data_IF_742970621342
#
_entry.id   IF_742970621342
#
_cell.length_a   1.000
_cell.length_b   1.000
_cell.length_c   1.000
_cell.angle_alpha   90.00
_cell.angle_beta   90.00
_cell.angle_gamma   90.00
#
_symmetry.space_group_name_H-M   'P 1'
#
loop_
_entity.id
_entity.type
_entity.pdbx_description
1 polymer ?
#
# COMPACT_ATOMS: atom_id res chain seq x y z
N UNK A 1 -19.02 -0.16 12.14
CA UNK A 1 -18.49 0.04 10.84
C UNK A 1 -17.17 -0.55 9.79
N UNK A 2 -16.29 0.16 10.87
CA UNK A 2 -14.78 -0.11 9.88
C UNK A 2 -13.96 -1.69 10.83
N UNK A 3 -14.37 -1.70 11.84
CA UNK A 3 -14.50 -3.17 13.55
C UNK A 3 -15.33 -3.70 12.27
N UNK A 4 -15.89 -3.53 11.86
CA UNK A 4 -16.98 -4.69 11.44
C UNK A 4 -16.15 -5.42 10.20
N UNK A 5 -15.92 -4.49 8.87
CA UNK A 5 -15.09 -4.67 8.10
C UNK A 5 -14.12 -5.04 8.28
N UNK A 6 -13.56 -4.87 9.39
CA UNK A 6 -12.10 -5.90 9.41
C UNK A 6 -12.46 -6.71 10.08
N UNK A 7 -13.69 -7.29 10.68
CA UNK A 7 -13.90 -8.50 10.72
C UNK A 7 -14.23 -9.54 9.91
N UNK A 8 -15.01 -8.94 9.18
CA UNK A 8 -15.07 -9.69 7.91
C UNK A 8 -13.91 -9.81 7.14
N UNK A 9 -12.73 -9.25 6.67
CA UNK A 9 -11.65 -9.39 6.19
C UNK A 9 -10.66 -9.87 6.85
N UNK A 10 -10.98 -10.11 8.41
CA UNK A 10 -9.97 -11.14 8.89
C UNK A 10 -9.15 -12.09 8.58
N UNK A 11 -9.84 -13.01 7.53
CA UNK A 11 -9.14 -13.88 7.55
C UNK A 11 -8.33 -13.80 5.97
N UNK A 12 -8.88 -12.90 5.68
CA UNK A 12 -8.02 -12.55 4.13
C UNK A 12 -6.92 -12.06 4.90
N UNK A 13 -6.66 -11.27 5.80
CA UNK A 13 -5.60 -10.58 6.29
C UNK A 13 -4.90 -11.62 6.79
N UNK A 14 -5.14 -12.36 7.46
CA UNK A 14 -4.17 -13.43 8.02
C UNK A 14 -3.67 -14.48 7.13
N UNK A 15 -4.47 -14.72 6.14
CA UNK A 15 -3.33 -15.31 5.03
C UNK A 15 -2.20 -14.16 3.79
N UNK A 16 -2.49 -13.03 3.95
CA UNK A 16 -1.29 -11.97 3.67
C UNK A 16 -0.05 -11.99 4.51
N UNK A 17 -0.80 -11.71 5.99
CA UNK A 17 0.22 -11.76 7.22
C UNK A 17 1.05 -13.21 7.47
N UNK A 18 0.69 -13.87 7.16
CA UNK A 18 0.95 -15.49 7.44
C UNK A 18 1.46 -15.72 5.59
N UNK A 19 1.82 -15.38 5.17
CA UNK A 19 1.96 -15.58 3.35
C UNK A 19 3.79 -15.43 4.24
N UNK A 20 4.50 -16.21 3.57
CA UNK A 20 6.12 -16.37 3.64
C UNK A 20 6.29 -15.60 2.61
N UNK A 21 7.05 -14.43 2.81
CA UNK A 21 7.54 -13.59 2.21
C UNK A 21 8.84 -14.00 1.24
N UNK A 22 9.00 -13.08 -0.25
CA UNK A 22 10.57 -13.14 -0.60
C UNK A 22 11.82 -13.16 0.32
N UNK A 23 12.88 -13.98 -0.28
CA UNK A 23 14.12 -14.00 0.93
C UNK A 23 15.29 -13.83 0.51
N UNK A 24 15.77 -13.31 -0.95
CA UNK A 24 17.01 -13.00 -1.41
C UNK A 24 17.21 -11.21 -1.63
N UNK A 25 18.42 -10.93 -1.92
CA UNK A 25 18.33 -9.50 -1.82
C UNK A 25 18.21 -9.32 -3.71
N UNK A 26 18.37 -9.79 -4.31
CA UNK A 26 17.99 -9.19 -6.01
C UNK A 26 16.11 -9.45 -5.59
N UNK A 27 15.51 -10.09 -5.23
CA UNK A 27 13.95 -10.20 -4.54
C UNK A 27 13.65 -8.46 -4.48
N UNK A 28 14.55 -7.94 -3.39
CA UNK A 28 14.46 -6.63 -2.34
C UNK A 28 14.95 -5.37 -3.21
N UNK A 29 15.76 -6.09 -4.33
CA UNK A 29 16.03 -4.52 -5.47
C UNK A 29 14.80 -4.70 -6.36
N UNK A 30 14.23 -6.28 -7.02
CA UNK A 30 13.08 -5.72 -7.73
C UNK A 30 12.00 -5.34 -6.81
N UNK A 31 11.82 -5.48 -5.67
CA UNK A 31 10.63 -4.60 -5.01
C UNK A 31 11.05 -3.37 -4.98
N UNK A 32 12.16 -2.55 -4.57
CA UNK A 32 12.27 -1.11 -5.09
C UNK A 32 11.98 -0.76 -6.71
N UNK A 33 12.54 -1.20 -7.00
CA UNK A 33 11.93 -0.96 -8.68
C UNK A 33 10.44 -0.61 -9.18
N UNK A 34 9.78 -2.30 -8.27
CA UNK A 34 8.41 -1.89 -9.05
C UNK A 34 7.69 -0.64 -7.82
N UNK A 35 8.02 -0.41 -6.34
CA UNK A 35 7.80 0.72 -5.65
C UNK A 35 8.07 1.84 -6.19
N UNK A 36 8.98 1.90 -7.04
CA UNK A 36 9.37 2.82 -7.56
C UNK A 36 8.38 3.40 -8.52
N UNK A 37 7.70 2.31 -9.26
CA UNK A 37 6.33 2.54 -9.89
C UNK A 37 5.17 3.15 -9.40
N UNK A 38 5.14 2.16 -8.25
CA UNK A 38 3.92 2.32 -7.64
C UNK A 38 3.76 3.42 -7.09
N UNK A 39 4.97 4.15 -6.09
CA UNK A 39 4.86 5.23 -5.34
C UNK A 39 4.89 6.48 -6.17
N UNK A 40 5.12 6.53 -7.32
CA UNK A 40 5.10 7.83 -8.72
C UNK A 40 3.63 7.70 -8.51
N UNK A 41 3.18 6.50 -8.84
CA UNK A 41 1.55 6.73 -9.88
C UNK A 41 0.20 6.70 -8.01
N UNK A 42 0.74 6.63 -7.00
CA UNK A 42 0.31 6.69 -6.31
C UNK A 42 -0.01 8.03 -5.59
N UNK A 43 1.22 8.90 -5.96
CA UNK A 43 1.59 10.00 -5.49
C UNK A 43 0.42 11.68 -6.46
N UNK A 44 0.02 10.70 -7.59
CA UNK A 44 -0.70 11.48 -8.66
C UNK A 44 -1.78 11.19 -8.16
N UNK A 45 -2.50 9.76 -7.62
CA UNK A 45 -4.04 9.01 -7.15
C UNK A 45 -3.79 10.03 -6.10
N UNK A 46 -3.25 10.25 -5.23
CA UNK A 46 -3.63 10.86 -3.67
C UNK A 46 -3.54 12.41 -3.85
N UNK A 47 -2.83 12.81 -5.15
CA UNK A 47 -2.52 14.39 -5.37
C UNK A 47 -4.28 14.67 -6.11
N UNK A 48 -5.32 13.81 -6.60
CA UNK A 48 -6.20 13.84 -7.22
C UNK A 48 -7.35 13.51 -5.73
N UNK A 49 -6.96 12.66 -5.43
CA UNK A 49 -7.95 12.77 -4.24
C UNK A 49 -8.35 13.65 -3.23
N UNK A 50 -7.01 14.40 -2.86
CA UNK A 50 -7.37 15.95 -2.51
C UNK A 50 -7.74 16.75 -3.18
N UNK A 51 -7.85 16.85 -4.50
CA UNK A 51 -8.61 17.82 -5.42
C UNK A 51 -9.75 17.90 -5.55
N UNK A 52 -10.20 16.71 -5.03
CA UNK A 52 -11.97 15.96 -5.26
C UNK A 52 -12.46 15.92 -3.64
N UNK A 53 -11.56 16.02 -2.47
CA UNK A 53 -12.13 16.28 -1.21
C UNK A 53 -13.03 17.32 -1.16
N UNK A 54 -14.02 17.14 0.07
CA UNK A 54 -14.99 18.48 -0.04
C UNK A 54 -14.84 18.75 1.45
N UNK A 55 -14.14 18.40 2.35
CA UNK A 55 -14.22 18.75 3.62
C UNK A 55 -12.47 18.74 4.11
N UNK A 56 -12.28 19.62 5.41
CA UNK A 56 -11.20 19.51 5.72
C UNK A 56 -10.36 18.34 6.43
N UNK A 57 -11.16 17.26 6.91
CA UNK A 57 -10.69 16.05 7.42
C UNK A 57 -10.22 15.34 6.06
N UNK A 58 -10.90 15.25 5.31
CA UNK A 58 -10.62 14.39 4.11
C UNK A 58 -9.56 14.92 3.61
N UNK A 59 -9.02 16.53 3.33
CA UNK A 59 -7.41 17.11 3.22
C UNK A 59 -6.56 16.71 3.62
N UNK A 60 -6.95 16.89 5.10
CA UNK A 60 -5.67 16.49 5.66
C UNK A 60 -5.15 14.99 5.90
N UNK A 61 -6.02 14.45 5.70
CA UNK A 61 -6.07 12.62 5.52
C UNK A 61 -5.25 12.08 4.34
N UNK A 62 -5.55 12.74 3.23
CA UNK A 62 -5.12 12.43 2.01
C UNK A 62 -3.55 13.53 1.78
N UNK A 63 -3.41 14.67 2.52
CA UNK A 63 -2.06 14.94 2.67
C UNK A 63 -1.34 14.10 3.63
N UNK A 64 -1.59 13.74 4.59
CA UNK A 64 -0.68 12.97 5.55
C UNK A 64 -0.72 11.57 4.66
N UNK A 65 -1.33 11.02 4.32
CA UNK A 65 -1.12 9.98 3.07
C UNK A 65 0.15 10.61 2.33
N UNK A 66 -0.31 11.38 1.41
CA UNK A 66 0.97 11.91 0.17
C UNK A 66 2.04 12.12 0.71
N UNK A 67 2.31 12.63 1.72
CA UNK A 67 3.89 13.23 2.89
C UNK A 67 4.12 12.14 2.60
N UNK A 68 3.67 10.92 3.04
CA UNK A 68 4.45 9.46 3.50
C UNK A 68 4.90 8.76 2.47
N UNK A 69 4.46 8.52 0.96
CA UNK A 69 4.43 8.76 0.19
C UNK A 69 5.49 9.36 -0.97
N UNK A 70 5.91 10.93 -0.78
CA UNK A 70 6.97 11.54 -1.31
C UNK A 70 7.72 11.42 -0.31
N UNK A 71 8.32 11.02 1.19
CA UNK A 71 9.35 10.60 1.71
C UNK A 71 10.20 9.22 1.02
N UNK A 72 9.18 8.42 0.83
CA UNK A 72 8.97 7.36 0.09
C UNK A 72 9.55 7.39 -1.02
N UNK A 73 9.46 8.22 -1.94
CA UNK A 73 9.82 8.43 -3.43
C UNK A 73 11.37 9.16 -3.10
N UNK A 74 11.51 10.19 -1.98
CA UNK A 74 13.11 10.24 -1.95
C UNK A 74 13.84 9.27 -1.69
N UNK A 75 13.54 8.08 -1.29
CA UNK A 75 14.15 7.35 -0.67
C UNK A 75 14.72 6.21 -2.09
N UNK A 76 13.83 6.00 -2.17
CA UNK A 76 13.27 5.38 -3.75
C UNK A 76 14.28 6.02 -4.99
N UNK A 77 14.62 7.15 -5.00
CA UNK A 77 15.34 7.95 -5.98
C UNK A 77 16.83 7.22 -5.92
N UNK A 78 17.33 7.35 -4.94
CA UNK A 78 18.59 6.32 -4.44
C UNK A 78 18.86 4.87 -4.44
N UNK A 79 18.07 4.65 -4.04
CA UNK A 79 18.21 2.95 -3.91
C UNK A 79 17.70 2.15 -4.57
N UNK A 80 16.22 2.56 -5.91
CA UNK A 80 16.17 1.92 -6.90
C UNK A 80 17.10 2.06 -7.85
N UNK A 81 16.98 1.15 -8.83
CA UNK A 81 18.06 0.33 -9.96
C UNK A 81 17.13 1.03 -10.79
N UNK A 82 15.72 1.11 -11.31
CA UNK A 82 15.06 1.46 -11.99
C UNK A 82 14.95 0.82 -13.45
N UNK A 83 15.41 -0.35 -13.38
CA UNK A 83 15.55 -1.25 -14.61
C UNK A 83 14.75 -2.27 -14.80
N UNK A 84 13.67 -2.96 -13.95
CA UNK A 84 13.00 -3.54 -14.23
C UNK A 84 11.68 -3.02 -14.55
N UNK A 85 10.89 -3.76 -15.45
CA UNK A 85 9.41 -3.32 -16.24
C UNK A 85 8.74 -3.68 -14.80
N UNK A 86 7.37 -2.87 -14.84
CA UNK A 86 6.26 -3.11 -13.80
C UNK A 86 6.09 -4.80 -14.11
N UNK A 87 5.58 -5.77 -13.28
CA UNK A 87 5.55 -6.90 -13.07
C UNK A 87 3.63 -6.89 -13.20
N UNK A 88 2.76 -6.84 -13.94
CA UNK A 88 1.75 -6.59 -13.57
C UNK A 88 0.74 -7.32 -12.78
N UNK A 89 1.36 -8.33 -11.55
CA UNK A 89 0.61 -8.97 -10.46
C UNK A 89 0.74 -7.65 -9.48
N UNK A 90 2.30 -7.41 -9.66
CA UNK A 90 2.62 -5.97 -8.52
C UNK A 90 2.09 -5.30 -8.49
N UNK A 91 2.17 -4.50 -9.64
CA UNK A 91 1.52 -3.20 -9.99
C UNK A 91 0.14 -2.71 -10.08
N UNK A 92 -0.88 -4.22 -9.86
CA UNK A 92 -2.23 -3.77 -10.27
C UNK A 92 -2.59 -3.14 -8.80
N UNK A 93 -2.33 -3.24 -7.73
CA UNK A 93 -2.49 -2.31 -6.86
C UNK A 93 -2.84 -1.00 -6.94
N UNK A 94 -1.63 0.14 -7.84
CA UNK A 94 -1.85 1.27 -7.77
C UNK A 94 -2.83 1.97 -8.94
N UNK A 95 -2.97 0.58 -9.98
CA UNK A 95 -4.00 0.77 -11.21
C UNK A 95 -5.06 0.84 -10.73
N UNK A 96 -5.56 -0.03 -9.44
CA UNK A 96 -6.86 0.15 -9.25
C UNK A 96 -6.95 0.92 -7.71
N UNK A 97 -5.71 1.56 -6.93
CA UNK A 97 -6.25 3.05 -6.27
C UNK A 97 -6.15 4.49 -7.21
N UNK A 98 -5.66 4.21 -8.37
CA UNK A 98 -5.92 5.19 -9.12
C UNK A 98 -7.16 4.81 -9.64
N UNK A 99 -7.87 4.02 -9.62
CA UNK A 99 -9.53 4.17 -10.48
C UNK A 99 -10.18 4.45 -8.98
N UNK A 100 -9.50 4.07 -7.91
CA UNK A 100 -10.52 4.94 -6.44
C UNK A 100 -10.34 5.85 -6.66
N UNK A 101 -9.15 6.83 -6.73
CA UNK A 101 -8.59 8.85 -6.84
C UNK A 101 -9.59 9.38 -8.13
N UNK A 102 -9.99 8.57 -8.98
CA UNK A 102 -10.87 9.16 -9.94
C UNK A 102 -12.53 8.50 -9.61
N UNK A 103 -13.12 8.00 -9.50
CA UNK A 103 -14.11 7.32 -9.53
C UNK A 103 -14.85 7.23 -8.13
N UNK A 104 -13.94 6.89 -7.17
CA UNK A 104 -14.90 6.61 -5.37
C UNK A 104 -14.86 7.54 -5.25
N UNK A 105 -15.91 7.36 -3.89
CA UNK A 105 -16.14 8.63 -2.92
C UNK A 105 -14.99 8.82 -1.88
N UNK A 106 -14.67 10.15 -1.36
CA UNK A 106 -13.86 10.14 -0.10
C UNK A 106 -13.88 9.11 0.93
N UNK A 107 -15.06 8.42 1.10
CA UNK A 107 -15.32 7.55 2.27
C UNK A 107 -14.29 6.24 1.91
N UNK A 108 -15.11 5.65 0.25
CA UNK A 108 -14.54 4.49 -0.20
C UNK A 108 -12.63 4.77 -0.12
N UNK A 109 -12.35 5.58 -0.33
CA UNK A 109 -10.78 6.22 -0.68
C UNK A 109 -10.15 5.73 0.17
N UNK A 110 -10.72 6.71 1.81
CA UNK A 110 -10.26 6.55 2.89
C UNK A 110 -9.88 4.78 3.16
N UNK A 111 -11.52 4.47 3.09
CA UNK A 111 -11.68 3.07 3.82
C UNK A 111 -10.36 2.23 3.05
N UNK A 112 -9.66 2.14 1.62
CA UNK A 112 -9.08 1.52 1.01
C UNK A 112 -7.90 1.68 1.63
N UNK A 113 -7.45 2.53 1.82
CA UNK A 113 -6.39 3.16 2.65
C UNK A 113 -6.02 2.62 4.05
N UNK A 114 -6.87 2.70 4.71
CA UNK A 114 -7.10 2.73 6.93
C UNK A 114 -7.30 1.39 6.57
N UNK A 115 -7.56 0.11 5.74
CA UNK A 115 -7.72 -0.86 5.63
C UNK A 115 -6.64 -2.12 5.25
N UNK A 116 -5.34 -1.37 4.76
CA UNK A 116 -4.63 -1.88 3.84
C UNK A 116 -3.04 -1.74 4.21
N UNK A 117 -3.17 -0.19 5.35
CA UNK A 117 -1.59 0.53 6.06
C UNK A 117 -1.01 -0.85 7.22
N UNK A 118 -1.89 -1.10 7.66
CA UNK A 118 -1.38 -2.29 9.03
C UNK A 118 -0.93 -3.15 8.28
N UNK A 119 -0.99 -3.93 7.23
CA UNK A 119 -0.72 -5.27 6.61
C UNK A 119 0.59 -4.72 5.89
N UNK A 120 0.90 -3.80 5.20
CA UNK A 120 1.43 -3.30 4.54
C UNK A 120 2.60 -2.64 5.84
N UNK A 121 2.52 -2.29 6.92
CA UNK A 121 3.21 -1.96 7.57
C UNK A 121 4.06 -3.15 8.43
N UNK A 122 3.24 -4.11 8.44
CA UNK A 122 3.75 -5.44 8.97
C UNK A 122 4.21 -5.86 8.52
N UNK A 123 4.51 -6.31 7.11
CA UNK A 123 5.45 -6.78 5.99
C UNK A 123 6.46 -6.12 5.98
N UNK A 124 6.64 -4.79 6.27
CA UNK A 124 7.78 -3.70 5.87
C UNK A 124 8.43 -4.31 6.98
N UNK A 125 7.99 -4.26 7.84
CA UNK A 125 8.61 -4.60 9.16
C UNK A 125 9.26 -6.18 9.58
N UNK A 126 8.78 -6.85 8.87
CA UNK A 126 9.36 -8.39 8.54
C UNK A 126 10.17 -8.15 7.72
N UNK A 127 10.69 -7.24 6.68
CA UNK A 127 11.69 -7.15 5.44
C UNK A 127 12.77 -6.80 6.35
N UNK A 128 12.28 -5.29 7.21
CA UNK A 128 13.87 -4.74 7.93
C UNK A 128 13.90 -5.89 8.94
N UNK A 129 13.82 -6.72 9.65
CA UNK A 129 14.34 -7.48 10.54
C UNK A 129 15.29 -8.63 9.55
N UNK A 130 14.72 -8.66 8.40
CA UNK A 130 15.48 -9.53 7.41
C UNK A 130 16.63 -9.07 6.63
N UNK A 131 16.35 -8.07 6.52
CA UNK A 131 17.68 -7.48 5.38
C UNK A 131 18.48 -6.22 5.94
N UNK A 132 18.21 -5.69 7.42
CA UNK A 132 18.33 -4.62 7.55
C UNK A 132 19.98 -4.17 7.80
N UNK A 133 20.79 -5.81 8.14
CA UNK A 133 22.37 -5.80 7.78
C UNK A 133 23.25 -6.09 6.91
N UNK A 134 21.59 -6.33 5.63
CA UNK A 134 22.11 -7.00 4.16
C UNK A 134 22.45 -6.00 3.24
N UNK A 135 21.22 -4.99 3.64
CA UNK A 135 21.04 -3.80 2.19
C UNK A 135 20.41 -2.64 2.82
N UNK A 136 20.30 -1.77 2.28
CA UNK A 136 19.73 -0.64 2.38
C UNK A 136 17.69 -1.19 2.67
N UNK A 137 17.67 -0.31 4.02
CA UNK A 137 16.53 -1.05 4.46
C UNK A 137 15.36 0.58 4.41
N UNK A 138 15.96 1.34 4.48
CA UNK A 138 15.13 2.87 4.51
C UNK A 138 14.46 3.02 4.68
N UNK A 139 13.61 2.89 3.16
CA UNK A 139 12.18 2.50 2.41
C UNK A 139 10.89 1.70 3.63
N UNK A 140 11.83 0.51 3.89
CA UNK A 140 10.98 -0.81 4.69
C UNK A 140 10.50 0.15 5.96
N UNK A 141 11.93 0.82 6.65
CA UNK A 141 12.18 1.60 8.20
C UNK A 141 10.98 2.40 7.69
N UNK A 142 10.65 3.55 6.77
CA UNK A 142 9.32 4.38 6.83
C UNK A 142 8.39 3.68 6.83
N UNK A 143 7.46 3.05 6.05
CA UNK A 143 6.86 2.48 6.15
C UNK A 143 6.51 1.15 7.26
N UNK A 144 7.51 0.75 8.18
CA UNK A 144 7.51 -0.21 9.11
C UNK A 144 6.69 0.17 10.56
N UNK A 145 6.21 1.25 10.62
CA UNK A 145 5.49 2.14 11.67
C UNK A 145 4.33 3.19 11.48
N UNK A 146 4.09 2.53 10.13
CA UNK A 146 2.62 4.11 9.57
C UNK A 146 1.51 4.29 10.77
N UNK A 147 1.19 5.34 10.71
CA UNK A 147 -0.23 5.57 11.74
C UNK A 147 -0.99 5.45 11.51
N UNK A 148 -2.14 6.06 11.18
CA UNK A 148 -3.15 6.39 11.00
C UNK A 148 -4.26 7.07 11.88
N UNK A 149 -4.87 7.94 11.54
CA UNK A 149 -5.77 8.16 12.78
C UNK A 149 -7.07 7.85 11.94
N UNK A 150 -6.75 6.74 13.23
CA UNK A 150 -8.81 5.97 12.73
C UNK A 150 -9.61 6.74 13.28
N UNK A 151 -10.07 7.41 14.35
CA UNK A 151 -10.79 8.09 14.21
C UNK A 151 -10.93 9.51 13.50
N UNK A 152 -9.98 9.87 12.71
CA UNK A 152 -10.65 11.09 11.49
C UNK A 152 -11.16 9.79 10.57
N UNK A 153 -10.21 8.91 10.59
CA UNK A 153 -10.86 7.70 8.97
C UNK A 153 -12.21 7.29 9.58
N UNK A 154 -12.55 6.62 10.45
CA UNK A 154 -14.26 6.40 11.09
C UNK A 154 -15.34 7.67 10.29
N UNK A 155 -14.62 9.14 11.06
CA UNK A 155 -15.72 10.29 10.65
C UNK A 155 -16.07 10.50 9.11
N UNK A 156 -14.64 10.35 8.48
CA UNK A 156 -14.84 10.74 6.99
C UNK A 156 -15.44 9.34 6.44
N UNK A 157 -15.47 7.85 6.74
CA UNK A 157 -15.72 6.62 6.33
C UNK A 157 -17.54 7.02 6.48
N UNK A 158 -17.63 7.53 7.43
CA UNK A 158 -19.25 7.09 8.21
C UNK A 158 -20.20 8.38 7.41
N UNK A 159 -19.42 9.39 7.29
CA UNK A 159 -20.28 10.42 6.29
C UNK A 159 -20.87 10.36 5.06
N UNK A 160 -20.15 9.14 3.94
CA UNK A 160 -20.85 8.24 2.72
C UNK A 160 -21.17 7.33 2.61
N UNK A 161 -22.14 6.95 1.79
CA UNK A 161 -23.26 5.62 1.45
C UNK A 161 -21.54 5.04 0.65
N UNK A 162 -20.63 3.72 0.71
CA UNK A 162 -20.27 3.10 -0.13
C UNK A 162 -19.86 1.67 0.18
N UNK A 163 -19.54 1.33 -1.14
CA UNK A 163 -19.68 -0.36 -1.17
C UNK A 163 -18.17 -0.87 -0.37
N UNK A 164 -18.39 -0.42 0.98
CA UNK A 164 -17.09 -0.73 1.69
C UNK A 164 -16.26 -1.95 1.83
N UNK A 165 -17.28 -3.10 2.18
CA UNK A 165 -17.13 -4.58 1.99
C UNK A 165 -16.31 -4.53 0.96
N UNK A 166 -16.56 -4.84 -0.41
CA UNK A 166 -16.16 -4.89 -2.12
C UNK A 166 -14.92 -4.26 -2.03
N UNK A 167 -14.56 -3.08 -1.34
CA UNK A 167 -13.82 -2.21 -1.33
C UNK A 167 -12.07 -2.74 -0.85
N UNK A 168 -12.94 -2.97 0.56
CA UNK A 168 -12.04 -3.67 1.60
C UNK A 168 -11.52 -4.89 1.21
N UNK A 169 -12.34 -5.76 0.98
CA UNK A 169 -11.59 -6.95 -0.15
C UNK A 169 -11.14 -6.68 -1.55
N UNK A 170 -11.29 -6.55 -2.50
CA UNK A 170 -10.27 -5.78 -3.42
C UNK A 170 -9.10 -5.24 -3.37
N UNK A 171 -8.76 -4.55 -1.90
CA UNK A 171 -7.59 -3.50 -1.52
C UNK A 171 -6.50 -5.10 -1.33
N UNK A 172 -7.35 -5.50 -0.47
CA UNK A 172 -6.53 -6.45 0.30
C UNK A 172 -5.96 -7.73 -0.63
N UNK A 173 -7.04 -8.31 -1.31
CA UNK A 173 -6.47 -9.05 -2.55
C UNK A 173 -5.85 -8.88 -3.82
N UNK A 174 -5.21 -7.41 -3.58
CA UNK A 174 -4.18 -6.81 -4.54
C UNK A 174 -2.81 -6.70 -3.30
N UNK A 175 -2.95 -6.39 -2.29
CA UNK A 175 -1.90 -6.57 -1.41
C UNK A 175 -1.79 -8.19 -1.31
N UNK A 176 -2.10 -8.88 -1.22
CA UNK A 176 -2.41 -10.21 -1.33
C UNK A 176 -1.73 -11.07 -2.93
N UNK A 177 -2.00 -10.35 -3.62
CA UNK A 177 -1.62 -10.39 -5.63
C UNK A 177 0.41 -9.72 -5.21
N UNK A 178 -0.06 -8.53 -4.47
CA UNK A 178 1.69 -8.13 -4.63
C UNK A 178 2.68 -8.82 -3.87
N UNK A 179 2.56 -9.44 -2.91
CA UNK A 179 3.66 -10.30 -1.91
C UNK A 179 3.39 -11.96 -2.74
N UNK A 180 2.44 -12.53 -3.33
CA UNK A 180 2.33 -13.68 -3.83
C UNK A 180 3.16 -13.14 -5.11
N UNK A 181 3.50 -12.42 -5.87
CA UNK A 181 4.06 -12.22 -7.03
C UNK A 181 5.62 -11.84 -7.25
N UNK A 182 5.79 -10.92 -6.38
CA UNK A 182 7.33 -11.16 -6.16
C UNK A 182 8.27 -12.24 -5.32
N UNK A 183 7.28 -13.21 -4.46
CA UNK A 183 7.93 -14.75 -4.25
C UNK A 183 7.58 -15.85 -5.32
N UNK A 184 6.19 -15.35 -6.35
CA UNK A 184 6.69 -16.20 -7.95
C UNK A 184 7.63 -15.51 -8.81
N UNK A 185 8.17 -14.53 -8.51
CA UNK A 185 9.32 -14.41 -9.58
C UNK A 185 10.58 -14.81 -9.20
N UNK A 186 10.68 -14.64 -7.54
CA UNK A 186 11.91 -15.35 -6.63
C UNK A 186 12.14 -16.90 -7.21
N UNK A 187 10.98 -17.24 -7.02
CA UNK A 187 11.04 -19.34 -7.29
C UNK A 187 11.37 -19.32 -8.55
N UNK A 188 10.90 -18.65 -9.62
CA UNK A 188 11.04 -19.02 -10.87
C UNK A 188 12.66 -18.97 -11.63
N UNK A 189 13.01 -17.76 -11.00
CA UNK A 189 14.60 -17.47 -11.17
C UNK A 189 15.02 -16.25 -11.88
N UNK A 190 13.40 -15.35 -12.65
CA UNK A 190 13.39 -15.06 -13.24
C UNK A 190 13.70 -13.42 -12.50
N UNK A 191 14.70 -13.37 -12.24
CA UNK A 191 15.28 -11.98 -11.42
C UNK A 191 16.20 -10.94 -12.27
#
# INVERSE_FOLDING_TARGET
MLSEIRKEISELNSRILSHELFNSIETLKLFYDQQWYIVNHDLRSLAIMISRAKEQDEIDFFVSALQGDYEGLKILREIAEKKREPIPSVVSYTHYLAWLANYANPGEQVLGLVVNLPVWSYNCKRLVEKFKDKYDVRFLELFANVKVDERMAEEIINRYKGRYLEIAKMIQYYEYEFWEGLKNVEKKGNI
#
